data_IF_537276022679
#
_entry.id   IF_537276022679
#
_cell.length_a   1.000
_cell.length_b   1.000
_cell.length_c   1.000
_cell.angle_alpha   90.00
_cell.angle_beta   90.00
_cell.angle_gamma   90.00
#
_symmetry.space_group_name_H-M   'P 1'
#
loop_
_entity.id
_entity.type
_entity.pdbx_description
1 polymer ?
#
# COMPACT_ATOMS: atom_id res chain seq x y z
N UNK A 1 4.23 16.10 11.67
CA UNK A 1 5.45 15.81 10.60
C UNK A 1 4.91 14.81 10.23
N UNK A 2 4.56 14.41 9.34
CA UNK A 2 4.50 12.81 8.79
C UNK A 2 4.25 12.63 7.59
N UNK A 3 5.43 12.86 6.55
CA UNK A 3 5.76 13.07 5.36
C UNK A 3 6.40 11.67 4.80
N UNK A 4 6.61 11.06 5.45
CA UNK A 4 7.87 9.93 5.72
C UNK A 4 7.36 8.82 5.12
N UNK A 5 5.99 8.40 5.47
CA UNK A 5 5.47 7.36 3.98
C UNK A 5 5.37 7.62 2.71
N UNK A 6 5.00 8.74 2.20
CA UNK A 6 4.99 9.46 0.78
C UNK A 6 6.41 9.69 0.20
N UNK A 7 7.16 9.85 1.05
CA UNK A 7 8.54 9.73 0.26
C UNK A 7 9.55 8.53 0.47
N UNK A 8 9.28 7.21 0.46
CA UNK A 8 9.59 6.27 0.36
C UNK A 8 9.03 5.60 -0.74
N UNK A 9 7.69 5.67 -0.91
CA UNK A 9 7.26 5.30 -2.54
C UNK A 9 7.52 5.94 -3.41
N UNK A 10 7.81 7.49 -3.11
CA UNK A 10 8.60 8.27 -4.58
C UNK A 10 9.83 7.58 -4.77
N UNK A 11 10.56 7.67 -3.47
CA UNK A 11 11.67 6.89 -3.42
C UNK A 11 12.28 5.40 -4.48
N UNK A 12 11.17 4.90 -4.70
CA UNK A 12 11.21 3.54 -5.42
C UNK A 12 10.78 3.60 -6.86
N UNK A 13 10.23 4.69 -7.50
CA UNK A 13 9.90 5.35 -8.51
C UNK A 13 11.00 5.81 -9.34
N UNK A 14 12.30 5.97 -9.00
CA UNK A 14 13.76 6.58 -9.27
C UNK A 14 14.04 5.95 -10.33
N UNK A 15 13.39 4.86 -11.31
CA UNK A 15 13.40 4.76 -12.70
C UNK A 15 12.65 5.12 -13.57
N UNK A 16 12.97 5.58 -14.57
CA UNK A 16 12.38 6.54 -15.34
C UNK A 16 11.38 5.66 -16.44
N UNK A 17 10.18 6.46 -16.37
CA UNK A 17 9.00 6.06 -16.76
C UNK A 17 9.23 5.66 -18.39
N UNK A 18 10.27 5.83 -18.79
CA UNK A 18 10.59 5.98 -20.18
C UNK A 18 10.17 4.16 -21.00
N UNK A 19 9.27 4.57 -21.79
CA UNK A 19 8.73 3.80 -22.55
C UNK A 19 7.60 2.07 -21.64
N UNK A 20 7.16 2.67 -20.78
CA UNK A 20 6.01 1.77 -19.54
C UNK A 20 4.97 2.18 -19.97
N UNK A 21 4.67 1.38 -21.14
CA UNK A 21 3.04 1.28 -21.27
C UNK A 21 2.25 0.25 -20.02
N UNK A 22 1.12 1.00 -19.47
CA UNK A 22 0.54 0.61 -18.52
C UNK A 22 -0.35 -0.58 -18.90
N UNK A 23 -0.15 -1.58 -18.63
CA UNK A 23 -0.49 -2.93 -18.87
C UNK A 23 -0.23 -4.02 -17.80
N UNK A 24 -0.65 -5.27 -18.03
CA UNK A 24 -0.47 -6.30 -16.92
C UNK A 24 1.15 -6.45 -16.78
N UNK A 25 1.88 -6.60 -18.08
CA UNK A 25 3.22 -6.69 -18.31
C UNK A 25 4.40 -5.61 -17.20
N UNK A 26 3.70 -4.27 -17.74
CA UNK A 26 4.21 -3.37 -16.77
C UNK A 26 3.53 -3.15 -15.21
N UNK A 27 2.74 -3.48 -14.89
CA UNK A 27 2.97 -3.95 -13.28
C UNK A 27 3.59 -4.87 -12.90
N UNK A 28 3.39 -5.72 -13.50
CA UNK A 28 4.73 -7.38 -12.65
C UNK A 28 5.86 -6.28 -12.70
N UNK A 29 6.83 -5.87 -13.74
CA UNK A 29 7.98 -5.27 -13.60
C UNK A 29 7.90 -4.28 -12.90
N UNK A 30 6.93 -3.11 -12.60
CA UNK A 30 6.87 -2.25 -11.46
C UNK A 30 7.22 -2.90 -10.19
N UNK A 31 5.92 -3.83 -10.17
CA UNK A 31 5.86 -4.78 -8.76
C UNK A 31 7.48 -5.22 -8.12
N UNK A 32 8.27 -5.91 -9.79
CA UNK A 32 9.10 -6.69 -9.44
C UNK A 32 10.77 -5.29 -8.87
N UNK A 33 10.35 -4.71 -9.51
CA UNK A 33 11.40 -3.54 -9.26
C UNK A 33 11.11 -2.82 -7.99
N UNK A 34 9.28 -2.63 -7.26
CA UNK A 34 9.69 -2.00 -6.12
C UNK A 34 9.70 -3.34 -4.82
N UNK A 35 10.21 -4.59 -5.02
CA UNK A 35 10.14 -5.73 -4.43
C UNK A 35 11.99 -4.91 -4.14
N UNK A 36 12.79 -4.58 -4.39
CA UNK A 36 13.81 -4.67 -4.51
C UNK A 36 14.18 -3.45 -2.88
N UNK A 37 12.84 -2.76 -2.91
CA UNK A 37 12.87 -1.03 -1.84
C UNK A 37 12.27 -2.01 -0.30
N UNK A 38 11.10 -2.86 -0.78
CA UNK A 38 10.31 -3.06 0.47
C UNK A 38 9.93 -4.41 0.81
N UNK A 39 11.44 -5.53 -0.19
CA UNK A 39 11.00 -6.81 0.02
C UNK A 39 10.23 -7.51 -0.65
N UNK A 40 10.86 -8.46 -1.22
CA UNK A 40 10.00 -9.51 -1.90
C UNK A 40 8.71 -10.28 -1.12
N UNK A 41 8.79 -10.14 0.57
CA UNK A 41 8.12 -10.76 0.94
C UNK A 41 7.14 -10.16 1.08
N UNK A 42 6.87 -8.44 0.98
CA UNK A 42 6.07 -7.61 1.10
C UNK A 42 4.89 -7.56 0.03
N UNK A 43 5.74 -8.36 -1.15
CA UNK A 43 4.94 -8.39 -2.77
C UNK A 43 4.32 -9.97 -2.07
N UNK A 44 4.93 -11.08 -1.95
CA UNK A 44 4.36 -12.36 -2.02
C UNK A 44 3.23 -12.83 -0.44
N UNK A 45 3.18 -11.77 0.21
CA UNK A 45 2.43 -11.81 1.70
C UNK A 45 1.24 -10.40 1.02
N UNK A 46 1.19 -10.10 0.09
CA UNK A 46 0.29 -9.38 -0.26
C UNK A 46 0.26 -8.11 0.35
N UNK A 47 1.54 -7.59 1.13
CA UNK A 47 1.59 -6.12 1.80
C UNK A 47 1.31 -4.70 0.48
N UNK A 48 2.16 -5.26 -0.24
CA UNK A 48 2.20 -4.47 -1.48
C UNK A 48 1.25 -5.28 -3.26
N UNK A 49 0.48 -4.01 -3.39
CA UNK A 49 -0.08 -5.00 -4.69
C UNK A 49 -0.25 -4.18 -5.74
N UNK A 50 0.35 -4.09 -6.88
CA UNK A 50 0.37 -3.30 -8.37
C UNK A 50 -0.42 -4.21 -8.91
N UNK A 51 -1.75 -3.03 -9.82
CA UNK A 51 -1.88 -3.32 -10.30
C UNK A 51 -2.35 -2.23 -11.63
N UNK A 52 -3.03 -2.09 -12.86
CA UNK A 52 -3.74 -1.53 -13.48
C UNK A 52 -4.93 -0.83 -13.46
N UNK A 53 -5.41 0.46 -13.13
CA UNK A 53 -6.46 1.09 -12.91
C UNK A 53 -6.08 2.28 -13.96
N UNK A 54 -7.50 2.18 -15.27
CA UNK A 54 -7.14 3.55 -16.00
C UNK A 54 -6.13 3.36 -16.80
N UNK A 55 -5.49 4.10 -17.24
CA UNK A 55 -4.40 5.04 -17.46
C UNK A 55 -3.23 4.89 -16.77
N UNK A 56 -2.99 4.67 -15.35
CA UNK A 56 -2.69 4.31 -14.42
C UNK A 56 -2.07 3.02 -13.73
N UNK A 57 -1.16 3.26 -12.92
CA UNK A 57 -0.82 1.65 -12.28
C UNK A 57 -1.22 2.38 -10.38
N UNK A 58 -2.17 1.69 -9.81
CA UNK A 58 -2.54 1.24 -8.29
C UNK A 58 -1.46 0.55 -7.75
N UNK A 59 -0.57 1.34 -6.47
CA UNK A 59 -0.07 0.52 -5.79
C UNK A 59 -0.75 1.01 -4.11
N UNK A 60 -1.77 -0.36 -4.45
CA UNK A 60 -1.97 -0.95 -3.08
C UNK A 60 -1.59 -1.27 -1.54
N UNK A 61 -0.94 -0.85 -0.72
CA UNK A 61 -0.79 -1.25 0.70
C UNK A 61 -1.89 -1.54 1.60
N UNK A 62 -1.76 -3.01 1.78
CA UNK A 62 -2.68 -3.50 2.76
C UNK A 62 -2.00 -4.55 3.79
N UNK A 63 -1.90 -4.14 5.17
CA UNK A 63 -1.86 -4.71 6.07
C UNK A 63 -2.54 -5.93 6.43
N UNK A 64 -4.03 -6.21 6.44
CA UNK A 64 -4.75 -6.89 6.58
C UNK A 64 -3.95 -8.46 6.46
N UNK A 65 -3.30 -8.93 5.50
CA UNK A 65 -2.70 -9.92 6.04
C UNK A 65 -1.86 -10.40 6.72
N UNK A 66 -1.00 -8.90 7.28
CA UNK A 66 0.00 -9.32 8.42
C UNK A 66 -0.85 -9.07 9.96
N UNK A 67 -1.56 -7.95 9.81
CA UNK A 67 -2.67 -8.00 11.29
C UNK A 67 -3.69 -9.27 11.53
N UNK A 68 -3.86 -10.25 10.18
CA UNK A 68 -4.62 -11.71 10.49
C UNK A 68 -4.04 -12.51 10.92
N UNK A 69 -2.60 -12.91 10.76
CA UNK A 69 -1.91 -13.59 11.32
C UNK A 69 -1.50 -13.25 12.33
N UNK A 70 -1.60 -12.30 13.24
CA UNK A 70 -0.95 -11.92 14.56
C UNK A 70 -2.64 -11.91 15.68
N UNK A 71 -3.31 -11.27 15.17
CA UNK A 71 -4.74 -11.86 15.47
C UNK A 71 -5.43 -13.14 15.77
N UNK A 72 -4.62 -14.05 14.93
CA UNK A 72 -5.17 -15.48 15.13
C UNK A 72 -4.24 -15.92 16.49
N UNK A 73 -3.63 -14.86 17.02
CA UNK A 73 -2.62 -15.53 18.41
C UNK A 73 -2.97 -14.51 19.29
N UNK A 74 -3.22 -13.80 19.43
CA UNK A 74 -4.02 -12.43 20.35
C UNK A 74 -4.87 -11.92 20.56
N UNK A 75 -5.96 -12.46 19.85
CA UNK A 75 -7.89 -12.28 20.47
C UNK A 75 -8.10 -10.75 20.44
N UNK A 76 -7.13 -10.42 18.96
CA UNK A 76 -7.62 -8.86 18.89
C UNK A 76 -8.43 -8.60 17.40
N UNK A 77 -9.08 -8.16 16.76
CA UNK A 77 -9.19 -7.22 15.49
C UNK A 77 -8.65 -6.09 15.23
N UNK A 78 -8.32 -5.75 13.76
CA UNK A 78 -7.79 -4.46 13.38
C UNK A 78 -8.77 -4.80 11.86
N UNK A 79 -9.32 -3.71 11.50
CA UNK A 79 -9.35 -3.07 10.29
C UNK A 79 -9.00 -1.90 10.27
N UNK A 80 -8.44 -1.76 8.73
CA UNK A 80 -7.89 -0.55 7.99
C UNK A 80 -7.82 -0.76 6.58
N UNK A 81 -8.39 0.20 6.22
CA UNK A 81 -8.21 0.24 4.86
C UNK A 81 -7.11 0.94 4.36
N UNK A 82 -7.17 0.21 3.17
CA UNK A 82 -6.11 -0.03 2.36
C UNK A 82 -5.41 0.85 1.85
N UNK A 83 -4.23 1.43 1.92
CA UNK A 83 -3.42 2.82 1.48
C UNK A 83 -3.48 2.36 -0.05
N UNK A 84 -4.04 3.93 -0.74
CA UNK A 84 -3.77 3.27 -2.15
C UNK A 84 -2.86 4.76 -3.32
N UNK A 85 -1.88 4.49 -4.10
CA UNK A 85 -1.30 5.36 -5.11
C UNK A 85 -1.71 4.96 -6.34
N UNK A 86 -2.12 5.95 -7.23
CA UNK A 86 -1.99 5.79 -8.52
C UNK A 86 -0.59 6.92 -8.76
N UNK A 87 0.16 5.59 -9.86
CA UNK A 87 1.32 6.31 -10.53
C UNK A 87 0.97 6.11 -12.03
N UNK A 88 0.94 7.05 -12.45
CA UNK A 88 0.98 7.13 -13.83
C UNK A 88 2.31 7.71 -14.93
N UNK A 89 2.76 6.84 -15.54
CA UNK A 89 3.89 6.95 -16.70
C UNK A 89 3.52 8.46 -17.77
N UNK A 90 4.57 9.51 -17.01
CA UNK A 90 4.64 10.64 -18.03
C UNK A 90 5.17 10.50 -19.72
N UNK A 91 5.24 11.30 -20.51
CA UNK A 91 6.09 11.11 -21.63
C UNK A 91 7.18 11.95 -21.74
N UNK A 92 7.64 12.55 -20.55
CA UNK A 92 8.58 12.73 -20.54
C UNK A 92 9.99 12.14 -19.37
N UNK A 93 9.21 10.88 -19.28
CA UNK A 93 9.81 9.52 -18.40
C UNK A 93 9.91 9.76 -16.76
N UNK A 94 8.84 11.00 -16.58
CA UNK A 94 8.71 11.21 -15.07
C UNK A 94 7.42 10.55 -14.71
N UNK A 95 6.94 9.94 -13.60
CA UNK A 95 5.97 9.60 -13.05
C UNK A 95 5.09 11.02 -12.13
N UNK A 96 3.62 10.62 -12.40
CA UNK A 96 2.36 11.39 -12.15
C UNK A 96 2.40 10.76 -11.07
N UNK A 97 2.17 10.94 -9.53
CA UNK A 97 1.83 10.44 -8.42
C UNK A 97 0.17 10.96 -7.49
N UNK A 98 -0.87 10.08 -7.22
CA UNK A 98 -1.65 10.85 -6.62
C UNK A 98 -1.91 9.51 -5.74
N UNK A 99 -2.36 10.33 -4.54
CA UNK A 99 -2.61 9.42 -3.24
C UNK A 99 -4.18 10.30 -3.00
N UNK A 100 -4.70 8.74 -2.27
CA UNK A 100 -6.08 9.25 -1.59
C UNK A 100 -5.84 9.01 0.13
N UNK A 101 -5.34 10.23 0.89
CA UNK A 101 -5.05 9.69 1.92
C UNK A 101 -5.97 9.58 3.03
N UNK A 102 -7.35 9.71 2.26
CA UNK A 102 -8.41 9.54 3.48
C UNK A 102 -8.55 8.18 3.97
N UNK A 103 -7.76 8.03 5.27
CA UNK A 103 -8.00 6.50 5.29
C UNK A 103 -8.99 6.53 7.46
N UNK A 104 -9.47 5.24 7.37
CA UNK A 104 -10.07 5.23 8.85
C UNK A 104 -9.77 3.42 8.94
N UNK A 105 -9.78 2.65 10.47
CA UNK A 105 -10.04 1.91 11.05
C UNK A 105 -10.48 1.55 12.14
N UNK A 106 -11.12 0.57 12.75
CA UNK A 106 -10.98 -0.28 13.76
C UNK A 106 -10.23 -1.27 14.20
N UNK A 107 -10.15 -0.69 15.79
CA UNK A 107 -8.82 -1.87 16.95
C UNK A 107 -10.46 -2.69 17.74
N UNK A 108 -10.47 -3.65 17.62
CA UNK A 108 -11.54 -4.40 18.78
C UNK A 108 -10.44 -5.88 19.72
N UNK A 109 -10.41 -5.13 20.78
CA UNK A 109 -9.22 -5.91 22.04
C UNK A 109 -10.00 -6.39 22.95
N UNK A 110 -9.65 -7.48 23.89
CA UNK A 110 -10.82 -7.92 25.18
C UNK A 110 -9.56 -6.81 25.97
N UNK A 111 -10.12 -5.69 26.95
CA UNK A 111 -9.58 -5.37 27.97
C UNK A 111 -9.87 -5.83 29.42
N UNK A 112 -9.79 -5.41 30.11
CA UNK A 112 -9.85 -6.08 31.87
C UNK A 112 -11.29 -5.87 32.08
N UNK A 113 -12.18 -4.87 31.40
CA UNK A 113 -13.78 -4.92 31.41
C UNK A 113 -14.71 -5.58 30.53
N UNK A 114 -13.52 -6.26 29.62
CA UNK A 114 -14.66 -6.60 28.85
C UNK A 114 -14.04 -6.91 27.27
N UNK A 115 -14.73 -7.12 26.14
CA UNK A 115 -14.51 -6.44 24.64
C UNK A 115 -14.28 -4.78 24.38
N UNK A 116 -13.64 -4.51 24.02
CA UNK A 116 -13.19 -2.85 24.20
C UNK A 116 -13.44 -2.75 22.21
N UNK A 117 -13.67 -1.73 21.61
CA UNK A 117 -13.65 -0.97 20.62
C UNK A 117 -13.19 0.40 20.17
N UNK A 118 -11.72 0.69 19.48
CA UNK A 118 -11.52 1.99 19.46
C UNK A 118 -11.72 1.99 17.80
N UNK A 119 -12.23 3.28 16.89
CA UNK A 119 -12.18 3.79 15.70
C UNK A 119 -11.29 5.27 15.36
N UNK A 120 -10.91 5.31 14.43
CA UNK A 120 -9.80 6.35 14.21
C UNK A 120 -10.08 6.36 12.72
N UNK A 121 -9.56 8.14 12.20
CA UNK A 121 -9.92 8.61 10.89
C UNK A 121 -8.62 9.28 10.59
N UNK A 122 -8.07 9.01 9.53
CA UNK A 122 -6.65 10.17 9.60
C UNK A 122 -7.38 10.74 8.00
N UNK A 123 -7.02 12.16 7.91
CA UNK A 123 -7.53 13.00 6.77
C UNK A 123 -6.40 14.47 6.52
#
# INVERSE_FOLDING_TARGET
MNRVLSAVFVLALSAPAFGQTVNGEGAKQLSENLSRYVGRQAIDRGLLKVSVEGDAYKLAVDVKPVVDLLAAQHSFKFDFSPYALLVKPSGNGTWSVSADVSQSGSFEFKGPEGPQSMQFSIT
#
